data_IF_840960860481
#
_entry.id   IF_840960860481
#
_cell.length_a   1.000
_cell.length_b   1.000
_cell.length_c   1.000
_cell.angle_alpha   90.00
_cell.angle_beta   90.00
_cell.angle_gamma   90.00
#
_symmetry.space_group_name_H-M   'P 1'
#
loop_
_entity.id
_entity.type
_entity.pdbx_description
1 polymer ?
#
# COMPACT_ATOMS: atom_id res chain seq x y z
N UNK A 1 16.87 12.42 -15.98
CA UNK A 1 16.91 12.58 -14.33
C UNK A 1 15.99 12.95 -14.72
N UNK A 2 14.71 12.03 -13.58
CA UNK A 2 13.46 12.83 -13.19
C UNK A 2 13.80 13.24 -11.79
N UNK A 3 12.69 14.31 -11.66
CA UNK A 3 12.31 14.40 -10.04
C UNK A 3 12.47 12.99 -9.04
N UNK A 4 12.42 13.28 -7.94
CA UNK A 4 13.00 11.92 -6.72
C UNK A 4 14.35 11.44 -7.15
N UNK A 5 14.71 11.42 -8.22
CA UNK A 5 15.96 10.34 -8.50
C UNK A 5 17.23 11.17 -7.65
N UNK A 6 17.88 9.83 -7.39
CA UNK A 6 19.10 9.69 -6.26
C UNK A 6 20.25 10.08 -6.80
N UNK A 7 21.00 11.03 -6.60
CA UNK A 7 22.07 11.41 -7.09
C UNK A 7 23.26 11.97 -6.17
N UNK A 8 24.80 11.58 -7.00
CA UNK A 8 25.91 11.97 -6.44
C UNK A 8 26.35 13.08 -6.94
N UNK A 9 27.15 14.17 -6.35
CA UNK A 9 27.75 14.95 -6.75
C UNK A 9 29.20 14.76 -6.99
N UNK A 10 29.38 14.43 -8.45
CA UNK A 10 31.05 13.97 -8.72
C UNK A 10 31.73 15.27 -9.21
N UNK A 11 31.35 16.22 -9.14
CA UNK A 11 31.65 17.81 -9.68
C UNK A 11 31.24 18.53 -9.08
N UNK A 12 32.06 19.70 -8.65
CA UNK A 12 31.40 21.34 -8.60
C UNK A 12 31.91 21.92 -9.50
N UNK A 13 31.43 22.75 -10.36
CA UNK A 13 31.46 23.89 -11.08
C UNK A 13 32.00 25.52 -10.14
N UNK A 14 30.69 25.52 -8.63
CA UNK A 14 30.91 26.83 -8.39
C UNK A 14 31.35 26.08 -7.22
N UNK A 15 32.75 26.97 -7.17
CA UNK A 15 33.19 26.74 -5.44
C UNK A 15 32.16 27.64 -4.12
N UNK A 16 31.71 28.65 -4.34
CA UNK A 16 30.74 29.14 -3.45
C UNK A 16 29.55 29.25 -4.24
N UNK A 17 28.52 27.78 -4.54
CA UNK A 17 27.50 27.87 -4.28
C UNK A 17 26.57 28.25 -3.30
N UNK A 18 25.23 28.43 -3.85
CA UNK A 18 24.34 29.04 -2.78
C UNK A 18 23.67 28.04 -2.62
N UNK A 19 23.34 27.70 -1.35
CA UNK A 19 22.62 26.51 -0.58
C UNK A 19 21.32 27.00 0.66
N UNK A 20 20.44 26.50 0.75
CA UNK A 20 19.32 26.50 2.13
C UNK A 20 19.88 25.46 2.71
N UNK A 21 19.37 25.17 3.79
CA UNK A 21 20.00 23.87 4.52
C UNK A 21 18.74 24.41 6.31
N UNK A 22 19.09 23.20 7.51
CA UNK A 22 18.42 23.41 8.71
C UNK A 22 19.56 23.91 9.34
N UNK A 23 19.67 25.31 10.32
CA UNK A 23 20.24 25.35 11.49
C UNK A 23 21.27 24.63 12.12
N UNK A 24 22.45 24.16 12.52
CA UNK A 24 23.39 23.49 12.88
C UNK A 24 23.58 22.31 12.23
N UNK A 25 23.28 21.92 11.32
CA UNK A 25 23.26 20.79 10.61
C UNK A 25 24.08 21.11 8.92
N UNK A 26 22.96 22.46 8.29
CA UNK A 26 23.18 23.09 7.75
C UNK A 26 25.01 23.59 7.15
N UNK A 27 25.68 22.85 5.80
CA UNK A 27 26.89 23.12 5.62
C UNK A 27 27.17 23.08 3.81
N UNK A 28 27.91 23.54 3.04
CA UNK A 28 28.17 23.75 1.73
C UNK A 28 28.00 22.21 1.03
N UNK A 29 27.68 22.14 0.11
CA UNK A 29 27.54 20.32 -1.04
C UNK A 29 28.95 20.24 -1.06
N UNK A 30 29.57 19.05 -1.04
CA UNK A 30 30.80 18.26 -1.50
C UNK A 30 30.81 17.31 -2.75
N UNK A 31 31.85 17.03 -3.14
CA UNK A 31 31.88 16.11 -3.56
C UNK A 31 31.88 14.84 -3.46
N UNK A 32 30.81 13.57 -3.30
CA UNK A 32 31.13 12.35 -2.55
C UNK A 32 29.34 12.53 -2.59
N UNK A 33 28.89 13.89 -1.96
CA UNK A 33 27.66 13.78 -1.47
C UNK A 33 26.43 13.13 -2.42
N UNK A 34 25.44 12.75 -1.53
CA UNK A 34 24.47 11.92 -2.19
C UNK A 34 22.98 12.62 -2.10
N UNK A 35 22.22 13.31 -2.60
CA UNK A 35 21.50 13.86 -2.58
C UNK A 35 20.16 13.30 -3.29
N UNK A 36 18.85 13.82 -3.18
CA UNK A 36 17.59 13.71 -3.73
C UNK A 36 17.45 14.66 -4.73
N UNK A 37 16.58 14.79 -6.13
CA UNK A 37 17.00 15.83 -6.91
C UNK A 37 14.94 15.97 -6.56
N UNK A 38 14.92 17.41 -6.02
CA UNK A 38 13.63 18.38 -5.41
C UNK A 38 12.73 18.64 -6.78
N UNK A 39 13.48 19.10 -7.61
CA UNK A 39 12.76 19.83 -8.49
C UNK A 39 13.99 19.89 -10.00
N UNK A 40 12.67 19.78 -10.85
CA UNK A 40 13.54 19.41 -12.48
C UNK A 40 13.00 20.06 -13.34
N UNK A 41 12.91 21.17 -13.65
CA UNK A 41 12.36 21.98 -14.97
C UNK A 41 13.78 22.50 -16.28
N UNK A 42 13.43 22.07 -17.41
CA UNK A 42 14.62 22.48 -18.16
C UNK A 42 15.99 21.85 -17.70
N UNK A 43 16.77 22.98 -17.84
CA UNK A 43 17.84 22.93 -17.40
C UNK A 43 18.28 23.28 -15.62
N UNK A 44 17.32 23.72 -14.84
CA UNK A 44 17.37 23.90 -13.54
C UNK A 44 17.17 22.65 -12.77
N UNK A 45 17.84 22.01 -12.09
CA UNK A 45 18.05 21.04 -10.95
C UNK A 45 18.53 21.31 -9.76
N UNK A 46 17.61 21.21 -8.61
CA UNK A 46 17.84 21.47 -7.43
C UNK A 46 17.31 20.02 -6.55
N UNK A 47 19.02 19.77 -5.92
CA UNK A 47 18.88 18.82 -5.35
C UNK A 47 18.96 18.97 -3.68
N UNK A 48 18.45 18.11 -3.19
CA UNK A 48 18.31 17.92 -1.52
C UNK A 48 18.81 17.34 -0.89
N UNK A 49 20.14 16.95 -0.01
CA UNK A 49 20.95 16.44 0.59
C UNK A 49 20.39 15.99 2.58
N UNK A 50 20.32 15.11 3.21
CA UNK A 50 19.56 15.39 4.33
C UNK A 50 20.54 14.39 5.04
N UNK A 51 20.86 14.99 6.53
CA UNK A 51 21.81 14.08 7.39
C UNK A 51 20.57 12.67 7.58
N UNK A 52 21.26 11.75 9.04
CA UNK A 52 20.83 10.12 9.56
C UNK A 52 19.67 10.93 9.79
N UNK A 53 19.24 12.11 10.36
CA UNK A 53 17.66 12.66 11.33
C UNK A 53 17.25 12.97 10.02
N UNK A 54 17.47 12.99 9.09
CA UNK A 54 16.59 13.73 7.93
C UNK A 54 16.61 15.45 7.85
N UNK A 55 16.81 15.78 8.21
CA UNK A 55 17.44 17.45 8.35
C UNK A 55 18.44 17.83 7.18
N UNK A 56 17.60 18.89 6.77
CA UNK A 56 18.27 19.57 5.34
C UNK A 56 19.85 19.68 5.87
N UNK A 57 20.68 19.16 5.07
CA UNK A 57 22.08 19.57 5.06
C UNK A 57 22.50 20.53 4.32
N UNK A 58 21.97 20.14 3.13
CA UNK A 58 22.07 21.60 2.31
C UNK A 58 20.91 21.26 0.65
N UNK A 59 20.36 22.43 0.52
CA UNK A 59 19.10 22.09 -0.38
C UNK A 59 19.92 23.42 -1.58
N UNK A 60 20.34 22.88 -2.84
CA UNK A 60 20.89 23.91 -3.77
C UNK A 60 20.65 23.29 -5.23
N UNK A 61 20.88 24.37 -6.18
CA UNK A 61 20.99 23.93 -7.61
C UNK A 61 22.10 23.61 -8.22
N UNK A 62 22.00 22.60 -9.26
CA UNK A 62 23.25 22.05 -9.88
C UNK A 62 23.09 21.90 -11.57
N UNK A 63 24.00 22.15 -12.15
CA UNK A 63 24.25 21.66 -13.65
C UNK A 63 24.22 19.77 -13.72
N UNK A 64 23.44 19.92 -14.66
CA UNK A 64 23.32 18.16 -15.42
C UNK A 64 24.53 17.50 -14.73
N UNK A 65 25.55 18.05 -15.36
CA UNK A 65 27.30 17.08 -15.34
C UNK A 65 27.81 17.39 -13.98
N UNK A 66 27.47 18.02 -12.91
CA UNK A 66 28.12 18.11 -11.68
C UNK A 66 27.78 16.59 -10.65
N UNK A 67 26.17 15.95 -11.60
CA UNK A 67 25.92 15.10 -10.69
C UNK A 67 25.97 13.66 -11.57
N UNK A 68 26.19 12.69 -10.95
CA UNK A 68 26.16 11.20 -11.44
C UNK A 68 24.83 10.62 -10.69
N UNK A 69 24.07 10.02 -11.56
CA UNK A 69 22.73 9.05 -10.94
C UNK A 69 23.08 8.12 -10.65
N UNK A 70 23.74 8.38 -9.74
CA UNK A 70 23.84 6.44 -8.66
C UNK A 70 22.81 5.72 -8.70
N UNK A 71 21.74 6.10 -8.93
CA UNK A 71 20.52 5.19 -9.24
C UNK A 71 19.55 5.95 -9.61
N UNK A 72 18.74 5.43 -10.58
CA UNK A 72 17.31 5.76 -11.27
C UNK A 72 16.68 5.70 -10.18
N UNK A 73 15.75 6.38 -8.96
CA UNK A 73 15.70 6.22 -7.92
C UNK A 73 14.47 5.03 -8.41
N UNK A 74 14.64 3.86 -7.38
CA UNK A 74 14.60 2.72 -7.89
C UNK A 74 13.16 2.94 -8.17
N UNK A 75 13.10 2.35 -9.97
CA UNK A 75 12.03 2.45 -10.82
C UNK A 75 10.59 2.53 -9.84
N UNK A 76 10.00 3.44 -9.39
CA UNK A 76 8.78 3.13 -8.65
C UNK A 76 8.13 1.90 -9.34
N UNK A 77 7.85 0.86 -8.02
CA UNK A 77 6.87 -0.55 -9.14
C UNK A 77 6.12 0.62 -10.36
N UNK A 78 6.06 0.00 -11.84
CA UNK A 78 4.97 0.87 -12.80
C UNK A 78 3.87 0.35 -12.61
N UNK A 79 3.64 -0.46 -11.59
CA UNK A 79 2.21 -1.57 -11.23
C UNK A 79 1.59 -0.38 -9.89
N UNK A 80 2.43 0.86 -9.26
CA UNK A 80 1.50 1.52 -8.30
C UNK A 80 0.65 2.41 -8.58
N UNK A 81 0.80 2.67 -9.72
CA UNK A 81 0.00 3.91 -10.18
C UNK A 81 -1.28 3.43 -10.40
N UNK A 82 -1.14 1.87 -11.01
CA UNK A 82 -2.55 1.45 -11.86
C UNK A 82 -3.29 0.52 -10.46
N UNK A 83 -2.40 0.46 -9.65
CA UNK A 83 -2.60 -0.25 -8.31
C UNK A 83 -3.65 0.80 -7.52
N UNK A 84 -3.08 1.86 -6.84
CA UNK A 84 -3.68 3.01 -6.12
C UNK A 84 -4.81 3.50 -6.83
N UNK A 85 -5.06 3.45 -8.32
CA UNK A 85 -6.30 3.60 -8.67
C UNK A 85 -7.71 2.82 -8.85
N UNK A 86 -7.07 1.41 -8.92
CA UNK A 86 -7.97 0.29 -8.61
C UNK A 86 -8.45 0.43 -7.29
N UNK A 87 -7.45 0.53 -6.35
CA UNK A 87 -7.82 0.86 -4.60
C UNK A 87 -9.16 1.91 -4.51
N UNK A 88 -8.61 3.37 -4.84
CA UNK A 88 -9.33 4.51 -4.70
C UNK A 88 -11.05 3.87 -5.83
N UNK A 89 -10.72 3.07 -6.61
CA UNK A 89 -12.18 2.89 -6.99
C UNK A 89 -12.46 2.01 -6.59
N UNK A 90 -12.36 0.82 -5.93
CA UNK A 90 -12.70 0.13 -4.47
C UNK A 90 -13.76 0.82 -3.67
N UNK A 91 -12.82 1.70 -3.21
CA UNK A 91 -13.40 3.11 -1.96
C UNK A 91 -14.59 3.36 -2.34
N UNK A 92 -14.84 4.52 -3.70
CA UNK A 92 -15.79 4.66 -4.08
C UNK A 92 -17.11 3.83 -5.04
N UNK A 93 -16.38 2.45 -5.32
CA UNK A 93 -18.06 1.84 -5.43
C UNK A 93 -18.41 1.54 -4.10
N UNK A 94 -17.80 0.74 -3.37
CA UNK A 94 -17.75 0.87 -1.77
C UNK A 94 -19.33 1.94 -1.30
N UNK A 95 -18.92 2.65 -1.34
CA UNK A 95 -19.51 3.90 -1.04
C UNK A 95 -20.61 4.21 -1.75
N UNK A 96 -20.73 4.24 -3.36
CA UNK A 96 -21.76 4.06 -3.62
C UNK A 96 -22.71 3.23 -3.60
N UNK A 97 -21.99 1.94 -3.32
CA UNK A 97 -22.85 0.81 -4.11
C UNK A 97 -23.45 0.36 -2.61
N UNK A 98 -23.15 0.81 -1.29
CA UNK A 98 -23.64 -0.06 0.25
C UNK A 98 -23.29 1.40 1.57
N UNK A 99 -23.30 2.76 0.70
CA UNK A 99 -23.36 3.61 1.73
C UNK A 99 -24.42 4.23 2.04
N UNK A 100 -25.90 3.67 1.11
CA UNK A 100 -27.20 3.86 1.82
C UNK A 100 -28.00 2.94 2.18
N UNK A 101 -26.83 2.14 2.37
CA UNK A 101 -27.80 0.56 2.96
C UNK A 101 -28.01 0.81 4.68
N UNK A 102 -29.34 0.90 5.53
CA UNK A 102 -29.50 0.73 6.55
C UNK A 102 -28.82 -0.77 7.53
N UNK A 103 -28.51 -0.01 8.66
CA UNK A 103 -27.93 -1.19 9.54
C UNK A 103 -28.30 -2.50 9.28
N UNK A 104 -29.83 -2.62 9.08
CA UNK A 104 -30.54 -4.05 8.90
C UNK A 104 -29.98 -4.29 7.63
N UNK A 105 -29.58 -3.56 6.66
CA UNK A 105 -29.59 -4.50 4.76
C UNK A 105 -27.83 -4.58 4.77
N UNK A 106 -26.94 -3.81 5.93
CA UNK A 106 -25.44 -3.96 5.99
C UNK A 106 -25.30 -5.28 6.88
N UNK A 107 -26.29 -5.46 7.88
CA UNK A 107 -26.13 -6.87 8.39
C UNK A 107 -27.11 -7.91 8.32
N UNK A 108 -27.75 -8.00 7.27
CA UNK A 108 -28.44 -8.83 6.31
C UNK A 108 -27.48 -10.22 6.01
N UNK A 109 -27.81 -11.42 6.01
CA UNK A 109 -27.30 -12.60 5.78
C UNK A 109 -28.34 -13.64 5.17
N UNK A 110 -27.97 -13.98 3.90
CA UNK A 110 -28.83 -14.70 2.86
C UNK A 110 -28.75 -16.20 3.77
N UNK A 111 -27.82 -16.78 4.45
CA UNK A 111 -27.89 -17.56 5.23
C UNK A 111 -27.03 -17.84 6.16
N UNK A 112 -26.96 -18.49 7.27
CA UNK A 112 -26.23 -18.77 8.50
C UNK A 112 -25.31 -18.83 8.73
N UNK A 113 -24.47 -19.51 7.24
CA UNK A 113 -22.54 -19.81 6.99
C UNK A 113 -22.68 -18.74 6.11
N UNK A 114 -23.53 -17.53 5.78
CA UNK A 114 -22.67 -16.54 4.59
C UNK A 114 -22.65 -15.33 5.36
N UNK A 115 -21.83 -14.50 5.12
CA UNK A 115 -21.26 -13.66 5.36
C UNK A 115 -22.09 -12.20 4.81
N UNK A 116 -22.84 -11.16 5.85
CA UNK A 116 -23.47 -10.03 5.06
C UNK A 116 -22.23 -8.83 4.47
N UNK A 117 -22.86 -7.75 3.93
CA UNK A 117 -22.30 -6.87 3.52
C UNK A 117 -20.86 -6.40 4.43
N UNK A 118 -21.50 -6.19 5.13
CA UNK A 118 -21.06 -5.50 6.84
C UNK A 118 -19.57 -6.17 6.73
N UNK A 119 -20.11 -7.61 7.55
CA UNK A 119 -18.79 -8.57 7.88
C UNK A 119 -17.78 -8.74 6.39
N UNK A 120 -18.22 -8.91 5.35
CA UNK A 120 -17.74 -8.56 4.04
C UNK A 120 -16.28 -7.44 4.53
N UNK A 121 -16.73 -6.53 4.41
CA UNK A 121 -16.02 -5.11 4.63
C UNK A 121 -15.54 -5.24 6.02
N UNK A 122 -15.71 -5.57 7.13
CA UNK A 122 -14.45 -5.75 8.31
C UNK A 122 -14.05 -6.86 8.40
N UNK A 123 -14.09 -8.09 7.21
CA UNK A 123 -12.89 -8.93 7.15
C UNK A 123 -11.80 -8.01 6.34
N UNK A 124 -12.26 -7.31 5.30
CA UNK A 124 -11.36 -6.82 4.62
C UNK A 124 -10.20 -5.55 5.41
N UNK A 125 -10.94 -5.11 6.44
CA UNK A 125 -10.46 -4.11 7.20
C UNK A 125 -9.13 -4.69 7.87
N UNK A 126 -9.89 -5.45 8.59
CA UNK A 126 -8.71 -6.40 9.35
C UNK A 126 -7.64 -7.03 8.91
N UNK A 127 -8.16 -8.09 7.22
CA UNK A 127 -6.87 -7.97 6.49
C UNK A 127 -5.60 -7.17 5.95
N UNK A 128 -6.14 -5.93 5.85
CA UNK A 128 -4.97 -4.89 5.34
C UNK A 128 -4.55 -4.01 6.77
N UNK A 129 -5.01 -4.04 8.00
CA UNK A 129 -4.40 -3.75 9.21
C UNK A 129 -3.27 -4.50 9.19
N UNK A 130 -3.23 -6.17 9.45
CA UNK A 130 -2.52 -7.12 9.45
C UNK A 130 -1.35 -7.15 7.99
N UNK A 131 -1.67 -6.85 6.80
CA UNK A 131 -1.14 -7.03 5.79
C UNK A 131 -0.15 -5.68 5.64
N UNK A 132 -0.78 -4.12 6.24
CA UNK A 132 0.19 -2.99 5.96
C UNK A 132 1.29 -3.19 7.19
N UNK A 133 0.86 -3.48 8.37
CA UNK A 133 1.38 -3.85 9.26
C UNK A 133 3.34 -4.62 9.14
N UNK A 134 2.95 -5.85 8.23
CA UNK A 134 4.22 -6.39 7.79
C UNK A 134 4.60 -5.62 6.81
N UNK A 135 4.46 -4.70 6.14
CA UNK A 135 5.07 -3.78 4.77
C UNK A 135 5.91 -2.50 5.87
N UNK A 136 4.56 -2.09 6.75
CA UNK A 136 5.01 -1.31 7.35
C UNK A 136 6.59 -1.43 8.24
N UNK A 137 6.42 -2.77 9.07
CA UNK A 137 7.72 -3.21 9.37
C UNK A 137 9.09 -3.26 8.62
N UNK A 138 8.96 -3.54 7.40
CA UNK A 138 9.95 -3.41 6.37
C UNK A 138 10.42 -1.67 5.88
N UNK A 139 9.28 -0.73 6.21
CA UNK A 139 9.55 0.56 5.68
C UNK A 139 10.19 1.31 6.90
N UNK A 140 10.13 0.76 8.06
CA UNK A 140 10.74 1.21 9.39
C UNK A 140 12.30 0.36 9.59
N UNK A 141 12.52 -0.15 8.72
CA UNK A 141 14.11 -0.78 8.85
C UNK A 141 13.75 -2.16 9.37
N UNK A 142 13.06 -2.63 9.84
CA UNK A 142 13.13 -4.39 10.88
C UNK A 142 13.92 -4.97 9.80
N UNK A 143 15.06 -5.75 10.65
CA UNK A 143 15.57 -7.06 9.95
C UNK A 143 14.71 -7.95 9.12
N UNK A 144 15.15 -8.85 8.31
CA UNK A 144 14.22 -9.71 7.70
C UNK A 144 14.83 -10.81 8.42
N UNK A 145 13.25 -11.58 8.17
CA UNK A 145 13.15 -12.79 9.23
C UNK A 145 13.71 -14.13 8.29
N UNK A 146 14.17 -15.32 9.45
CA UNK A 146 14.77 -16.34 8.58
C UNK A 146 13.94 -16.52 7.42
N UNK A 147 12.94 -16.86 7.39
CA UNK A 147 12.19 -17.45 6.51
C UNK A 147 11.84 -16.41 5.03
N UNK A 148 12.48 -15.12 5.51
CA UNK A 148 12.21 -14.42 4.74
C UNK A 148 13.70 -14.31 3.77
N UNK A 149 14.61 -14.39 4.75
CA UNK A 149 15.98 -14.48 3.74
C UNK A 149 16.25 -15.93 3.01
N UNK A 150 15.70 -17.36 3.47
CA UNK A 150 15.86 -18.37 3.13
C UNK A 150 14.96 -19.13 2.53
N UNK A 151 13.34 -19.03 2.40
CA UNK A 151 12.55 -19.50 2.21
C UNK A 151 12.67 -19.66 0.23
N UNK A 152 12.63 -21.13 -0.13
CA UNK A 152 12.99 -21.84 -1.13
C UNK A 152 11.83 -21.51 -2.04
N UNK A 153 10.62 -21.03 -1.12
CA UNK A 153 9.04 -21.46 -1.84
C UNK A 153 8.55 -20.31 -1.95
N UNK A 154 8.93 -18.98 -1.71
CA UNK A 154 8.20 -17.51 -1.60
C UNK A 154 7.89 -17.45 -2.98
N UNK A 155 8.44 -17.77 -4.25
CA UNK A 155 7.30 -17.64 -5.73
C UNK A 155 6.04 -18.63 -5.52
N UNK A 156 6.43 -19.35 -5.42
CA UNK A 156 5.49 -20.44 -5.21
C UNK A 156 4.55 -20.09 -4.50
N UNK A 157 4.33 -19.95 -3.30
CA UNK A 157 3.28 -19.13 -2.22
C UNK A 157 2.63 -18.36 -3.05
N UNK A 158 3.68 -17.35 -3.14
CA UNK A 158 2.82 -15.89 -3.88
C UNK A 158 1.93 -16.32 -5.35
N UNK A 159 2.14 -16.84 -6.32
CA UNK A 159 1.48 -17.71 -7.32
C UNK A 159 0.35 -18.40 -7.16
N UNK A 160 0.37 -19.61 -5.60
CA UNK A 160 -0.61 -20.08 -5.67
C UNK A 160 -1.79 -19.27 -5.02
N UNK A 161 -1.29 -18.37 -4.21
CA UNK A 161 -2.45 -17.82 -3.37
C UNK A 161 -3.37 -16.45 -4.18
N UNK A 162 -1.95 -15.83 -5.49
CA UNK A 162 -2.75 -15.11 -6.42
C UNK A 162 -4.01 -15.88 -6.99
N UNK A 163 -3.51 -16.97 -8.06
CA UNK A 163 -4.41 -17.73 -8.33
C UNK A 163 -5.56 -18.11 -7.22
N UNK A 164 -5.42 -17.88 -5.92
CA UNK A 164 -6.55 -18.71 -5.39
C UNK A 164 -7.54 -17.78 -4.93
N UNK A 165 -6.90 -16.37 -4.82
CA UNK A 165 -7.92 -14.92 -4.79
C UNK A 165 -8.91 -14.50 -6.09
N UNK A 166 -8.55 -14.90 -7.16
CA UNK A 166 -9.04 -14.48 -8.31
C UNK A 166 -10.29 -15.31 -8.61
N UNK A 167 -10.38 -16.69 -7.94
CA UNK A 167 -11.40 -17.98 -8.15
C UNK A 167 -12.40 -17.70 -6.62
N UNK A 168 -13.37 -17.17 -6.78
CA UNK A 168 -14.74 -16.66 -6.23
C UNK A 168 -15.22 -18.04 -6.23
N UNK A 169 -15.60 -19.58 -6.87
CA UNK A 169 -15.80 -20.48 -6.35
C UNK A 169 -15.12 -21.20 -5.17
N UNK A 170 -14.43 -21.01 -5.40
CA UNK A 170 -13.55 -21.62 -4.05
C UNK A 170 -13.67 -20.87 -2.35
N UNK A 171 -14.48 -21.86 -1.87
CA UNK A 171 -14.40 -21.82 -0.37
C UNK A 171 -13.04 -21.93 0.30
N UNK A 172 -13.04 -20.94 1.42
CA UNK A 172 -12.06 -21.26 2.28
C UNK A 172 -12.43 -20.62 3.78
N UNK A 173 -11.77 -21.22 4.63
CA UNK A 173 -12.21 -20.69 6.26
C UNK A 173 -10.87 -19.35 6.34
N UNK A 174 -11.03 -18.46 6.94
CA UNK A 174 -10.40 -17.43 7.08
C UNK A 174 -9.14 -18.34 8.18
N UNK A 175 -7.56 -18.37 7.70
CA UNK A 175 -6.60 -18.64 8.14
C UNK A 175 -6.17 -18.82 9.43
N UNK A 176 -7.11 -16.98 10.35
CA UNK A 176 -7.19 -16.86 11.83
C UNK A 176 -8.15 -16.62 12.29
N UNK A 177 -8.74 -16.27 13.44
CA UNK A 177 -10.02 -15.94 13.88
C UNK A 177 -9.95 -14.66 14.17
N UNK A 178 -8.38 -13.90 14.00
CA UNK A 178 -8.43 -12.49 14.28
C UNK A 178 -9.07 -11.79 13.21
N UNK A 179 -9.04 -12.29 11.88
CA UNK A 179 -9.81 -11.86 10.79
C UNK A 179 -11.10 -12.37 10.17
N UNK A 180 -11.79 -12.87 11.48
CA UNK A 180 -13.20 -13.42 11.59
C UNK A 180 -14.22 -12.40 12.03
N UNK A 181 -14.79 -11.56 10.91
CA UNK A 181 -15.59 -10.73 11.49
C UNK A 181 -16.74 -11.05 12.55
N UNK A 182 -17.25 -9.90 13.43
CA UNK A 182 -18.03 -9.68 14.71
C UNK A 182 -19.28 -10.50 14.00
N UNK A 183 -20.60 -10.89 14.72
CA UNK A 183 -21.86 -11.17 14.24
C UNK A 183 -22.53 -10.12 13.81
N UNK A 184 -22.18 -9.09 14.34
CA UNK A 184 -23.20 -7.78 14.60
C UNK A 184 -22.20 -6.38 14.18
N UNK A 185 -22.08 -6.11 13.45
CA UNK A 185 -20.95 -4.86 12.97
C UNK A 185 -21.83 -3.54 13.09
N UNK A 186 -21.70 -2.78 13.21
CA UNK A 186 -21.80 -0.67 13.09
C UNK A 186 -22.22 -0.13 11.61
N UNK A 187 -23.50 0.80 12.18
CA UNK A 187 -23.29 1.66 10.52
C UNK A 187 -22.21 2.27 9.92
N UNK A 188 -20.97 2.56 10.78
CA UNK A 188 -20.34 3.40 10.06
C UNK A 188 -19.08 2.39 9.09
N UNK A 189 -19.49 1.24 9.23
CA UNK A 189 -18.80 0.32 8.31
C UNK A 189 -18.01 0.67 6.94
N UNK A 190 -18.95 1.36 6.48
CA UNK A 190 -18.59 1.75 4.95
C UNK A 190 -18.01 2.48 5.41
N UNK A 191 -17.82 3.33 5.82
CA UNK A 191 -17.13 4.88 5.89
C UNK A 191 -15.58 4.17 6.63
N UNK A 192 -15.67 3.24 7.68
CA UNK A 192 -14.21 2.88 8.38
C UNK A 192 -13.41 1.78 7.33
N UNK A 193 -14.22 1.44 6.10
CA UNK A 193 -13.91 0.51 5.43
C UNK A 193 -12.98 1.43 4.27
N UNK A 194 -13.57 2.68 3.72
CA UNK A 194 -13.11 4.08 3.08
C UNK A 194 -11.62 4.45 3.78
N UNK A 195 -12.04 4.89 4.85
CA UNK A 195 -10.56 5.34 5.96
C UNK A 195 -9.50 4.17 5.74
N UNK A 196 -9.91 3.13 5.70
CA UNK A 196 -8.99 2.00 6.02
C UNK A 196 -7.79 1.95 4.47
N UNK A 197 -9.33 2.19 3.51
CA UNK A 197 -8.11 2.39 1.80
C UNK A 197 -7.39 3.23 1.62
N UNK A 198 -7.42 4.08 2.67
CA UNK A 198 -6.73 5.46 2.33
C UNK A 198 -5.36 5.11 3.01
N UNK A 199 -5.25 4.58 4.05
CA UNK A 199 -3.97 3.97 4.79
C UNK A 199 -3.73 2.71 4.46
N UNK A 200 -4.05 1.77 3.56
CA UNK A 200 -3.96 0.86 2.71
C UNK A 200 -2.78 1.38 1.72
N UNK A 201 -3.37 2.90 0.79
CA UNK A 201 -2.86 3.23 -0.18
C UNK A 201 -1.64 4.22 0.16
N UNK A 202 -2.11 4.85 1.57
CA UNK A 202 -0.34 5.53 2.02
C UNK A 202 0.34 4.37 1.91
N UNK A 203 0.05 3.15 2.54
CA UNK A 203 1.53 2.41 2.49
C UNK A 203 1.85 2.07 1.32
N UNK A 204 0.79 0.93 0.73
CA UNK A 204 1.56 0.58 -0.90
C UNK A 204 2.39 1.79 -1.67
N UNK A 205 1.73 3.42 -1.45
CA UNK A 205 2.73 4.16 -1.98
C UNK A 205 3.83 4.31 -1.73
N UNK A 206 4.19 4.77 -0.30
CA UNK A 206 5.24 4.31 0.71
C UNK A 206 6.84 3.11 0.10
N UNK A 207 5.18 2.01 0.17
CA UNK A 207 6.06 0.67 -0.22
C UNK A 207 6.63 0.57 -1.85
N UNK A 208 6.30 1.49 -2.83
CA UNK A 208 6.90 1.73 -4.41
C UNK A 208 8.16 1.61 -4.11
N UNK A 209 8.96 2.18 -3.25
CA UNK A 209 10.72 2.29 -3.41
C UNK A 209 11.49 1.21 -2.89
N UNK A 210 10.54 0.14 -2.56
CA UNK A 210 11.49 -1.50 -2.34
C UNK A 210 11.30 -2.01 -4.22
N UNK A 211 12.47 -2.94 -4.01
CA UNK A 211 12.15 -3.56 -5.34
C UNK A 211 11.24 -4.71 -5.24
N UNK A 212 10.12 -4.70 -5.70
CA UNK A 212 9.00 -5.50 -5.17
C UNK A 212 9.41 -7.06 -5.23
N UNK A 213 10.22 -7.63 -6.28
CA UNK A 213 10.67 -8.73 -6.46
C UNK A 213 11.42 -9.71 -5.42
N UNK A 214 12.77 -8.65 -5.26
CA UNK A 214 13.14 -8.81 -3.81
C UNK A 214 13.08 -8.52 -2.63
N UNK A 215 12.20 -7.53 -2.17
CA UNK A 215 11.54 -7.84 -1.00
C UNK A 215 10.63 -8.76 -0.74
N UNK A 216 11.37 -10.03 0.34
CA UNK A 216 9.99 -10.79 0.66
C UNK A 216 9.50 -10.67 2.01
N UNK A 217 8.17 -10.53 2.37
CA UNK A 217 7.46 -10.36 3.44
C UNK A 217 7.22 -12.25 3.62
N UNK A 218 7.05 -12.28 4.86
CA UNK A 218 6.45 -13.37 5.71
C UNK A 218 5.24 -12.58 5.71
N UNK A 219 4.14 -13.92 5.62
CA UNK A 219 2.56 -13.57 5.62
C UNK A 219 2.08 -13.79 7.42
N UNK A 220 1.77 -12.41 7.70
CA UNK A 220 0.78 -12.16 8.64
C UNK A 220 -0.04 -13.13 9.65
N UNK A 221 -1.08 -13.81 8.56
CA UNK A 221 -1.90 -14.78 8.36
C UNK A 221 -1.49 -16.00 8.56
N UNK A 222 0.17 -16.75 8.27
CA UNK A 222 0.58 -17.98 8.21
C UNK A 222 2.01 -18.23 8.19
N UNK A 223 3.00 -17.83 9.50
CA UNK A 223 4.29 -17.59 9.49
C UNK A 223 4.96 -18.52 8.62
N UNK A 224 4.71 -19.67 7.98
CA UNK A 224 5.49 -20.49 7.33
C UNK A 224 5.18 -19.98 6.01
N UNK A 225 4.27 -19.38 5.51
CA UNK A 225 4.18 -18.54 4.38
C UNK A 225 4.90 -17.19 3.91
N UNK A 226 5.72 -17.53 2.83
CA UNK A 226 6.72 -16.05 1.99
C UNK A 226 6.29 -15.84 0.88
N UNK A 227 6.08 -14.36 0.82
CA UNK A 227 6.05 -13.98 -0.90
C UNK A 227 6.38 -12.52 -0.70
N UNK A 228 7.28 -12.47 -2.75
CA UNK A 228 7.23 -11.60 -2.78
C UNK A 228 6.41 -9.57 -2.66
N UNK A 229 6.85 -8.76 -2.13
CA UNK A 229 6.09 -7.51 -2.10
C UNK A 229 5.31 -6.74 -3.18
N UNK A 230 6.00 -7.62 -4.52
CA UNK A 230 4.99 -7.49 -5.13
C UNK A 230 3.55 -8.33 -5.12
N UNK A 231 3.62 -9.59 -5.31
CA UNK A 231 2.65 -10.47 -4.59
C UNK A 231 2.06 -10.48 -3.83
N UNK A 232 2.51 -9.85 -2.60
CA UNK A 232 1.54 -9.65 -1.18
C UNK A 232 0.39 -8.26 -1.67
N UNK A 233 0.96 -7.30 -2.87
CA UNK A 233 0.35 -6.18 -2.75
C UNK A 233 -0.37 -6.72 -4.06
N UNK A 234 -0.43 -7.57 -5.27
CA UNK A 234 -1.40 -7.92 -6.31
C UNK A 234 -2.70 -9.10 -4.95
N UNK A 235 -1.75 -10.05 -4.08
CA UNK A 235 -3.02 -10.55 -3.74
C UNK A 235 -4.13 -10.14 -2.42
N UNK A 236 -3.25 -8.67 -1.90
CA UNK A 236 -4.43 -7.99 -1.17
C UNK A 236 -5.85 -7.22 -2.16
N UNK A 237 -4.84 -6.38 -3.42
CA UNK A 237 -5.90 -6.46 -4.24
C UNK A 237 -7.22 -7.11 -4.98
N UNK A 238 -6.61 -8.47 -5.04
CA UNK A 238 -7.46 -9.63 -5.54
C UNK A 238 -8.04 -9.95 -4.52
N UNK A 239 -7.86 -9.80 -3.53
CA UNK A 239 -8.37 -10.37 -2.34
C UNK A 239 -9.64 -9.17 -1.43
N UNK A 240 -9.33 -7.74 -1.89
CA UNK A 240 -11.00 -6.86 -2.03
C UNK A 240 -11.74 -7.01 -3.12
N UNK A 241 -11.23 -7.17 -4.36
CA UNK A 241 -12.23 -7.16 -5.45
C UNK A 241 -13.12 -8.03 -5.18
N UNK A 242 -12.44 -9.46 -4.55
CA UNK A 242 -13.18 -10.85 -4.11
C UNK A 242 -14.12 -10.75 -3.25
N UNK A 243 -13.77 -10.01 -1.86
CA UNK A 243 -15.08 -9.37 -1.22
C UNK A 243 -15.74 -8.70 -0.85
N UNK A 244 -15.50 -7.33 -2.56
CA UNK A 244 -15.91 -6.68 -2.94
C UNK A 244 -17.59 -7.59 -3.63
N UNK A 245 -17.26 -8.09 -4.54
CA UNK A 245 -17.90 -8.85 -5.07
C UNK A 245 -19.00 -9.98 -4.46
N UNK A 246 -18.36 -10.99 -3.41
CA UNK A 246 -18.95 -11.01 -2.48
C UNK A 246 -20.44 -10.31 -1.79
N UNK A 247 -19.86 -9.33 -1.26
CA UNK A 247 -20.87 -8.17 -0.60
C UNK A 247 -21.84 -7.55 -1.62
N UNK A 248 -21.76 -7.32 -3.28
CA UNK A 248 -22.64 -7.44 -3.75
C UNK A 248 -23.56 -8.51 -4.17
N UNK A 249 -22.97 -9.83 -4.15
CA UNK A 249 -23.39 -10.80 -4.14
C UNK A 249 -24.81 -11.09 -2.88
N UNK A 250 -24.45 -10.30 -1.88
CA UNK A 250 -25.66 -10.74 -0.63
C UNK A 250 -26.73 -9.32 -0.85
N UNK A 251 -26.60 -8.21 -1.74
CA UNK A 251 -27.41 -7.54 -1.57
C UNK A 251 -28.63 -8.01 -3.12
N UNK A 252 -28.01 -8.62 -3.87
CA UNK A 252 -28.50 -9.13 -5.03
C UNK A 252 -29.42 -10.74 -4.84
N UNK A 253 -29.09 -10.97 -3.51
CA UNK A 253 -29.54 -12.43 -3.02
C UNK A 253 -30.97 -12.02 -2.87
N UNK A 254 -31.92 -13.06 -2.97
CA UNK A 254 -33.49 -13.45 -2.84
C UNK A 254 -33.54 -12.82 -1.10
N UNK A 255 -34.51 -12.46 -0.76
CA UNK A 255 -34.94 -11.32 0.37
C UNK A 255 -33.78 -10.54 0.90
N UNK A 256 -33.23 -10.29 0.47
CA UNK A 256 -32.30 -8.95 0.89
C UNK A 256 -33.55 -7.91 1.16
N UNK A 257 -33.55 -7.21 2.07
CA UNK A 257 -34.89 -6.37 2.55
C UNK A 257 -34.76 -5.18 1.34
N UNK A 258 -35.43 -4.48 0.72
CA UNK A 258 -36.07 -3.69 0.53
C UNK A 258 -35.64 -2.53 1.38
N UNK A 259 -35.43 -1.51 0.60
CA UNK A 259 -35.66 0.25 0.97
C UNK A 259 -36.92 0.50 1.73
N UNK A 260 -37.68 0.11 3.05
CA UNK A 260 -38.38 0.25 4.05
C UNK A 260 -38.20 1.72 3.27
N UNK A 261 -38.84 2.34 2.31
CA UNK A 261 -39.53 3.92 2.91
C UNK A 261 -39.84 4.26 4.19
N UNK A 262 -39.47 5.38 4.67
CA UNK A 262 -40.03 6.11 5.84
C UNK A 262 -41.17 6.10 5.48
N UNK A 263 -42.03 5.49 6.04
CA UNK A 263 -43.76 5.01 5.67
C UNK A 263 -43.95 5.36 7.25
N UNK A 264 -44.02 6.43 8.10
CA UNK A 264 -45.15 7.53 9.12
C UNK A 264 -45.08 6.48 10.45
#
# INVERSE_FOLDING_TARGET
MKEYSVVKVVRLHTANRRFDGTEGVKRAPQIGDVGTIVYLEGSLIIVECVDKEGLTTWLADFDRTELEVLTLGEPMDERIDPIISELEKLAEDAKATFGSLSLEQLNWKPDAASWSVAQCLDHLIRTNESMTAAVRAKLNGEGSSFFEKYSPFSGFFGSYLKKFMVNDSKKAKAPSTEIVPPSDIDGEIVNRFCDEQEKTIRVITDAGRFDPKKTILTSPFLRIMTYSLGDAIDILVEHEKRHFRQAQRVIASPGFPADTEANA
#
